data_IF_883826435791
#
_entry.id   IF_883826435791
#
_cell.length_a   1.000
_cell.length_b   1.000
_cell.length_c   1.000
_cell.angle_alpha   90.00
_cell.angle_beta   90.00
_cell.angle_gamma   90.00
#
_symmetry.space_group_name_H-M   'P 1'
#
loop_
_entity.id
_entity.type
_entity.pdbx_description
1 polymer ?
#
# COMPACT_ATOMS: atom_id res chain seq x y z
N UNK A 1 13.44 14.31 -5.58
CA UNK A 1 11.89 14.54 -5.60
C UNK A 1 11.79 13.33 -4.65
N UNK A 2 10.31 14.15 -3.94
CA UNK A 2 9.86 12.60 -3.44
C UNK A 2 9.18 11.53 -3.70
N UNK A 3 8.82 10.50 -3.39
CA UNK A 3 8.88 9.61 -4.77
C UNK A 3 6.80 9.44 -4.27
N UNK A 4 6.20 8.78 -5.40
CA UNK A 4 4.90 9.17 -5.78
C UNK A 4 4.39 8.33 -4.77
N UNK A 5 4.77 7.17 -3.95
CA UNK A 5 3.80 6.69 -2.55
C UNK A 5 3.81 7.44 -1.56
N UNK A 6 4.52 8.37 -1.35
CA UNK A 6 4.70 9.25 -0.06
C UNK A 6 3.58 10.31 -0.23
N UNK A 7 3.96 10.95 -1.93
CA UNK A 7 3.29 12.33 -2.17
C UNK A 7 1.51 11.72 -2.16
N UNK A 8 0.97 10.84 -2.68
CA UNK A 8 0.00 10.71 -3.13
C UNK A 8 -0.86 10.23 -1.82
N UNK A 9 -0.33 9.83 -0.60
CA UNK A 9 -0.58 9.70 0.67
C UNK A 9 -0.80 11.25 1.35
N UNK A 10 0.02 12.18 1.40
CA UNK A 10 -0.03 13.21 1.44
C UNK A 10 -1.18 13.86 1.01
N UNK A 11 -1.10 13.64 -0.51
CA UNK A 11 -2.09 14.24 -0.75
C UNK A 11 -3.79 14.07 -0.50
N UNK A 12 -3.70 12.61 -0.16
CA UNK A 12 -4.87 12.08 0.36
C UNK A 12 -5.73 12.59 1.96
N UNK A 13 -4.29 12.86 2.55
CA UNK A 13 -4.29 13.67 3.91
C UNK A 13 -4.74 15.11 3.67
N UNK A 14 -4.15 15.74 2.99
CA UNK A 14 -4.52 16.88 2.43
C UNK A 14 -5.88 17.30 2.14
N UNK A 15 -6.59 16.05 1.05
CA UNK A 15 -8.15 16.08 1.04
C UNK A 15 -8.89 15.43 2.01
N UNK A 16 -8.79 15.28 3.07
CA UNK A 16 -9.59 14.60 4.50
C UNK A 16 -9.83 13.30 4.23
N UNK A 17 -9.29 12.33 3.39
CA UNK A 17 -9.00 11.38 3.74
C UNK A 17 -7.99 11.02 4.73
N UNK A 18 -8.81 9.61 5.91
CA UNK A 18 -8.16 9.24 7.03
C UNK A 18 -6.89 8.78 6.30
N UNK A 19 -5.56 8.96 6.62
CA UNK A 19 -4.41 7.95 6.17
C UNK A 19 -3.84 7.82 7.60
N UNK A 20 -3.13 6.38 7.95
CA UNK A 20 -2.11 6.33 8.49
C UNK A 20 -0.85 7.29 8.96
N UNK A 21 -0.96 8.15 10.01
CA UNK A 21 -0.03 8.66 10.37
C UNK A 21 1.86 8.19 9.96
N UNK A 22 2.34 9.09 9.28
CA UNK A 22 3.80 8.46 8.22
C UNK A 22 4.62 9.41 8.09
N UNK A 23 5.81 8.33 8.73
CA UNK A 23 7.32 9.08 8.81
C UNK A 23 7.96 8.94 7.55
N UNK A 24 8.43 10.04 6.92
CA UNK A 24 9.55 9.65 6.15
C UNK A 24 10.70 9.30 6.49
N UNK A 25 11.77 8.73 5.72
CA UNK A 25 13.02 8.50 5.77
C UNK A 25 13.60 8.27 4.73
N UNK A 26 14.48 9.42 4.40
CA UNK A 26 15.33 9.35 3.75
C UNK A 26 16.90 8.39 3.74
N UNK A 27 17.08 7.97 2.52
CA UNK A 27 18.66 6.79 2.46
C UNK A 27 19.50 6.64 3.54
N UNK A 28 20.08 8.21 3.57
CA UNK A 28 20.89 8.19 4.96
C UNK A 28 20.61 8.79 6.25
N UNK A 29 19.49 8.38 6.42
CA UNK A 29 18.99 9.10 7.93
C UNK A 29 19.45 8.27 8.96
N UNK A 30 20.06 7.30 8.83
CA UNK A 30 20.50 6.35 9.45
C UNK A 30 22.00 6.90 10.17
N UNK A 31 22.59 7.52 9.32
CA UNK A 31 23.85 8.72 9.59
C UNK A 31 23.72 9.80 10.13
N UNK A 32 22.39 10.10 10.53
CA UNK A 32 21.93 11.37 11.35
C UNK A 32 22.02 10.78 12.92
N UNK A 33 22.94 11.92 14.04
CA UNK A 33 22.77 11.89 15.16
C UNK A 33 21.40 12.03 15.56
N UNK A 34 20.34 12.72 15.09
CA UNK A 34 18.83 13.09 15.38
C UNK A 34 17.74 11.55 15.25
N UNK A 35 18.58 10.48 14.40
CA UNK A 35 17.13 9.84 13.86
C UNK A 35 16.61 9.15 15.33
N UNK A 36 17.39 8.34 16.12
CA UNK A 36 16.73 8.05 16.99
C UNK A 36 15.34 8.89 17.82
N UNK A 37 15.84 10.23 18.13
CA UNK A 37 14.80 11.48 18.53
C UNK A 37 13.35 11.19 17.65
N UNK A 38 13.88 11.54 16.22
CA UNK A 38 12.93 11.51 15.19
C UNK A 38 11.93 10.62 15.17
N UNK A 39 12.60 9.19 15.69
CA UNK A 39 11.81 8.09 15.29
C UNK A 39 11.03 8.05 16.60
N UNK A 40 11.97 8.42 17.73
CA UNK A 40 10.77 8.10 19.52
C UNK A 40 9.95 9.54 19.31
N UNK A 41 9.83 10.40 18.79
CA UNK A 41 9.30 11.44 18.62
C UNK A 41 8.05 11.23 17.79
N UNK A 42 7.88 10.68 16.67
CA UNK A 42 7.26 10.01 16.07
C UNK A 42 6.09 8.78 16.46
N UNK A 43 6.95 7.85 17.23
CA UNK A 43 6.43 7.17 18.41
C UNK A 43 5.35 7.59 19.25
N UNK A 44 6.02 8.54 19.92
CA UNK A 44 5.43 9.02 20.95
C UNK A 44 3.87 9.78 20.64
N UNK A 45 4.13 10.87 19.53
CA UNK A 45 3.13 11.47 18.84
C UNK A 45 2.07 10.52 18.50
N UNK A 46 2.25 9.48 17.76
CA UNK A 46 0.83 8.84 17.27
C UNK A 46 0.51 7.45 18.30
N UNK A 47 1.23 7.24 19.30
CA UNK A 47 0.85 6.20 20.31
C UNK A 47 0.00 4.90 19.44
N UNK A 48 0.49 4.50 18.53
CA UNK A 48 0.42 3.09 18.01
C UNK A 48 0.82 2.14 18.69
N UNK A 49 -0.21 1.02 18.69
CA UNK A 49 0.40 -0.65 18.74
C UNK A 49 1.63 -0.60 18.52
N UNK A 50 1.26 -1.10 16.57
CA UNK A 50 2.44 -1.02 16.38
C UNK A 50 2.26 -0.71 14.56
N UNK A 51 3.66 -1.05 13.83
CA UNK A 51 3.63 0.10 13.03
C UNK A 51 4.19 -0.96 11.99
N UNK A 52 4.31 -0.15 10.30
CA UNK A 52 4.86 -0.89 9.12
C UNK A 52 6.18 -0.14 8.80
N UNK A 53 7.26 -0.41 8.16
CA UNK A 53 8.27 -0.04 7.39
C UNK A 53 8.13 -0.50 5.74
N UNK A 54 8.10 0.49 5.25
CA UNK A 54 7.76 0.44 3.61
C UNK A 54 8.78 1.02 3.15
N UNK A 55 8.90 0.19 2.05
CA UNK A 55 9.67 0.77 0.74
C UNK A 55 9.15 1.81 0.11
N UNK A 56 10.00 3.17 -0.23
CA UNK A 56 9.49 3.78 -1.05
C UNK A 56 10.71 4.42 -1.89
N UNK A 57 9.94 3.90 -2.88
CA UNK A 57 11.55 4.05 -3.93
C UNK A 57 11.40 5.37 -5.14
N UNK A 58 12.60 5.98 -5.50
CA UNK A 58 12.02 7.23 -6.24
C UNK A 58 12.13 6.27 -7.92
N UNK A 59 10.92 6.56 -8.56
CA UNK A 59 11.28 5.48 -9.95
C UNK A 59 10.57 4.23 -9.96
N UNK A 60 10.02 4.13 -8.92
CA UNK A 60 9.25 2.78 -8.50
C UNK A 60 7.97 2.82 -9.45
N UNK A 61 7.06 4.08 -9.89
CA UNK A 61 6.18 4.04 -10.95
C UNK A 61 6.37 4.43 -12.19
N UNK A 62 7.34 4.40 -12.72
CA UNK A 62 7.55 5.03 -14.06
C UNK A 62 7.17 4.32 -15.28
N UNK A 63 6.09 5.33 -16.24
CA UNK A 63 5.37 4.85 -16.83
C UNK A 63 6.06 3.15 -18.04
N UNK A 64 7.27 3.24 -17.63
CA UNK A 64 7.95 2.16 -18.53
C UNK A 64 8.71 0.85 -17.35
N UNK A 65 8.50 1.34 -16.38
CA UNK A 65 9.13 0.26 -15.15
C UNK A 65 8.02 -0.11 -14.11
N UNK A 66 7.21 -1.24 -14.18
CA UNK A 66 6.59 -1.45 -12.69
C UNK A 66 7.83 -2.03 -11.65
N UNK A 67 8.04 -1.76 -10.78
CA UNK A 67 9.05 -2.06 -9.47
C UNK A 67 7.75 -2.94 -8.50
N UNK A 68 6.68 -2.95 -8.86
CA UNK A 68 5.48 -3.49 -7.61
C UNK A 68 6.02 -4.79 -7.15
N UNK A 69 6.05 -5.70 -5.86
CA UNK A 69 6.74 -6.20 -5.41
C UNK A 69 7.80 -7.17 -5.08
N UNK A 70 9.02 -5.83 -5.87
CA UNK A 70 10.48 -5.93 -5.81
C UNK A 70 11.04 -5.91 -4.44
N UNK A 71 10.46 -4.87 -3.68
CA UNK A 71 11.24 -4.32 -2.58
C UNK A 71 10.18 -4.95 -1.45
N UNK A 72 10.65 -4.96 -0.15
CA UNK A 72 10.27 -5.82 0.81
C UNK A 72 9.95 -5.05 1.79
N UNK A 73 8.69 -5.09 2.56
CA UNK A 73 8.33 -4.23 3.60
C UNK A 73 7.89 -4.66 4.59
N UNK A 74 7.70 -4.48 5.83
CA UNK A 74 8.00 -5.20 7.01
C UNK A 74 6.50 -5.62 7.32
N UNK A 75 6.02 -6.82 7.61
CA UNK A 75 4.74 -6.90 8.87
C UNK A 75 4.50 -6.24 9.90
N UNK A 76 3.80 -6.13 10.88
CA UNK A 76 3.24 -5.45 11.69
C UNK A 76 4.44 -5.83 13.06
N UNK A 77 5.06 -4.79 13.16
CA UNK A 77 6.24 -4.84 14.13
C UNK A 77 5.78 -3.95 14.99
N UNK A 78 5.76 -3.94 16.80
CA UNK A 78 6.02 -3.27 17.92
C UNK A 78 7.14 -2.01 17.98
N UNK A 79 6.79 -0.70 18.68
CA UNK A 79 7.40 0.16 18.52
C UNK A 79 8.89 0.12 18.88
N UNK A 80 9.15 -0.47 19.81
CA UNK A 80 10.48 -1.29 20.47
C UNK A 80 11.51 -2.02 19.22
N UNK A 81 11.13 -3.06 18.53
CA UNK A 81 11.71 -3.17 17.10
C UNK A 81 11.70 -2.22 15.90
N UNK A 82 11.22 -0.62 16.21
CA UNK A 82 10.92 -0.15 15.06
C UNK A 82 12.39 0.45 14.49
N UNK A 83 13.35 0.59 15.42
CA UNK A 83 14.82 1.28 14.89
C UNK A 83 15.61 -0.07 14.31
N UNK A 84 15.67 -1.23 15.01
CA UNK A 84 15.92 -2.47 14.16
C UNK A 84 15.82 -2.77 12.89
N UNK A 85 14.30 -2.55 12.87
CA UNK A 85 13.45 -2.82 11.40
C UNK A 85 13.93 -2.13 10.21
N UNK A 86 14.02 -0.82 10.68
CA UNK A 86 14.18 -0.01 9.94
C UNK A 86 15.63 0.37 9.33
N UNK A 87 16.83 -0.14 9.70
CA UNK A 87 18.13 -0.54 9.73
C UNK A 87 17.99 -1.80 9.00
N UNK A 88 17.44 -3.01 8.87
CA UNK A 88 17.17 -4.05 8.21
C UNK A 88 16.72 -3.98 7.25
N UNK A 89 15.68 -3.08 6.86
CA UNK A 89 14.65 -2.88 5.74
C UNK A 89 15.58 -1.56 4.47
N UNK A 90 16.33 -0.70 5.50
CA UNK A 90 17.54 -0.16 4.65
C UNK A 90 18.31 -1.26 3.79
N UNK A 91 18.65 -1.92 4.44
CA UNK A 91 19.80 -2.66 3.83
C UNK A 91 19.39 -3.86 2.84
N UNK A 92 18.34 -4.51 3.54
CA UNK A 92 17.62 -5.84 2.24
C UNK A 92 17.01 -5.05 1.14
N UNK A 93 16.68 -3.43 1.06
CA UNK A 93 16.68 -2.37 -0.15
C UNK A 93 17.55 -2.18 -0.57
N UNK A 94 18.11 -1.92 -0.26
CA UNK A 94 19.52 -1.43 -0.82
C UNK A 94 20.27 -2.18 -1.76
N UNK A 95 20.22 -3.90 -0.96
CA UNK A 95 20.78 -4.62 -1.58
C UNK A 95 20.47 -5.03 -3.04
N UNK A 96 18.68 -5.20 -2.64
CA UNK A 96 17.50 -5.42 -4.48
C UNK A 96 17.80 -3.97 -4.99
N UNK A 97 17.50 -2.81 -4.39
CA UNK A 97 17.97 -1.68 -5.41
C UNK A 97 19.52 -1.73 -6.44
N UNK A 98 20.79 -2.02 -5.69
CA UNK A 98 21.58 -2.30 -6.43
C UNK A 98 21.79 -3.19 -7.61
N UNK A 99 20.94 -4.80 -7.85
CA UNK A 99 20.38 -5.30 -8.68
C UNK A 99 19.24 -5.28 -9.82
N UNK A 100 18.38 -3.87 -9.72
CA UNK A 100 17.36 -3.93 -10.08
C UNK A 100 17.32 -2.45 -10.60
N UNK A 101 17.86 -1.87 -9.89
CA UNK A 101 17.30 -0.13 -10.28
C UNK A 101 18.71 0.43 -10.03
N UNK A 102 20.04 0.30 -10.26
CA UNK A 102 21.53 0.58 -9.67
C UNK A 102 21.56 2.35 -9.82
N UNK A 103 20.92 3.20 -10.39
CA UNK A 103 21.06 4.43 -9.94
C UNK A 103 19.63 4.86 -9.43
N UNK A 104 18.47 4.32 -8.75
CA UNK A 104 18.19 4.10 -7.96
C UNK A 104 18.53 4.69 -6.30
N UNK A 105 17.30 5.72 -5.61
CA UNK A 105 17.32 5.51 -4.18
C UNK A 105 16.14 4.74 -3.39
N UNK A 106 16.98 4.37 -2.51
CA UNK A 106 15.82 3.59 -1.60
C UNK A 106 15.68 4.05 -0.30
N UNK A 107 14.45 5.03 -0.67
CA UNK A 107 14.10 5.96 0.94
C UNK A 107 13.02 4.55 1.69
N UNK A 108 12.53 4.72 2.92
CA UNK A 108 11.77 3.93 3.37
C UNK A 108 10.43 5.14 4.00
N UNK A 109 9.15 4.81 4.59
CA UNK A 109 8.28 5.11 5.10
C UNK A 109 7.84 4.64 6.79
N UNK A 110 7.88 5.15 7.60
CA UNK A 110 7.32 3.94 8.32
C UNK A 110 5.75 5.13 8.40
N UNK A 111 4.89 3.65 8.91
CA UNK A 111 3.22 4.25 8.86
C UNK A 111 2.96 3.45 10.00
N UNK A 112 1.57 4.24 11.19
CA UNK A 112 1.11 3.57 11.87
C UNK A 112 0.43 2.31 11.47
N UNK A 113 0.14 1.13 12.20
CA UNK A 113 -0.14 0.15 11.33
C UNK A 113 -2.18 0.36 11.56
N UNK A 114 -2.90 0.24 10.61
CA UNK A 114 -4.07 0.27 9.95
C UNK A 114 -4.83 -1.37 10.34
N UNK A 115 -5.56 -1.57 11.06
CA UNK A 115 -6.38 -2.77 11.46
C UNK A 115 -7.45 -2.44 10.42
N UNK A 116 -8.01 -3.02 9.10
CA UNK A 116 -8.46 -2.80 8.85
C UNK A 116 -9.75 -4.22 8.73
N UNK A 117 -11.23 -4.15 8.98
CA UNK A 117 -12.19 -5.56 9.06
C UNK A 117 -12.17 -5.69 7.40
N UNK A 118 -11.84 -5.04 6.12
CA UNK A 118 -11.67 -4.98 5.11
C UNK A 118 -10.85 -4.00 4.37
N UNK A 119 -10.05 -4.79 3.77
CA UNK A 119 -8.89 -4.19 2.79
C UNK A 119 -9.16 -4.67 0.89
N UNK A 120 -8.93 -3.99 0.43
CA UNK A 120 -9.10 -4.49 -1.07
C UNK A 120 -8.00 -3.78 -1.64
N UNK A 121 -7.95 -3.82 -3.43
CA UNK A 121 -7.59 -3.07 -4.53
C UNK A 121 -8.81 -2.80 -5.55
N UNK A 122 -7.79 -1.52 -5.72
CA UNK A 122 -9.41 -1.06 -6.68
C UNK A 122 -8.50 -0.61 -7.98
N UNK A 123 -8.67 -1.52 -9.31
CA UNK A 123 -8.71 -0.93 -10.33
C UNK A 123 -9.33 0.55 -11.31
N UNK A 124 -8.88 1.31 -11.43
CA UNK A 124 -9.58 2.14 -12.07
C UNK A 124 -9.52 1.71 -13.65
N UNK A 125 -10.27 2.23 -14.61
CA UNK A 125 -10.90 2.05 -15.93
C UNK A 125 -9.47 1.60 -16.82
N UNK A 126 -9.64 -0.13 -16.71
CA UNK A 126 -8.85 -0.86 -17.61
C UNK A 126 -9.36 -1.19 -18.71
N UNK A 127 -8.43 -1.59 -19.71
CA UNK A 127 -8.30 -1.89 -20.96
C UNK A 127 -10.05 -2.69 -21.46
N UNK A 128 -9.97 -4.09 -20.31
CA UNK A 128 -10.93 -4.85 -20.67
C UNK A 128 -12.37 -4.47 -20.10
N UNK A 129 -12.13 -3.31 -19.20
CA UNK A 129 -13.78 -2.74 -19.06
C UNK A 129 -13.57 -0.90 -18.76
N UNK A 130 -13.40 -0.53 -19.93
CA UNK A 130 -13.09 0.77 -19.38
C UNK A 130 -14.11 1.33 -19.34
N UNK A 131 -15.35 1.29 -19.06
CA UNK A 131 -16.59 1.84 -18.41
C UNK A 131 -16.67 1.26 -16.64
N UNK A 132 -15.86 0.67 -16.23
CA UNK A 132 -16.03 -0.02 -14.72
C UNK A 132 -14.48 0.30 -13.82
N UNK A 133 -14.82 0.54 -12.99
CA UNK A 133 -13.94 0.37 -11.87
C UNK A 133 -13.80 -0.84 -11.24
N UNK A 134 -12.70 -1.98 -11.61
CA UNK A 134 -12.72 -3.25 -10.69
C UNK A 134 -12.09 -3.32 -9.37
N UNK A 135 -13.12 -3.68 -8.38
CA UNK A 135 -12.67 -4.07 -6.70
C UNK A 135 -12.24 -5.67 -6.79
N UNK A 136 -11.15 -6.02 -5.82
CA UNK A 136 -11.34 -7.24 -4.96
C UNK A 136 -10.95 -6.53 -3.52
N UNK A 137 -11.72 -7.19 -2.78
CA UNK A 137 -11.71 -7.33 -1.28
C UNK A 137 -11.81 -8.06 -0.61
N UNK A 138 -10.83 -8.08 0.60
CA UNK A 138 -10.93 -9.19 2.16
C UNK A 138 -11.37 -8.91 3.40
N UNK A 139 -11.87 -9.55 3.81
CA UNK A 139 -11.80 -9.31 5.52
C UNK A 139 -10.79 -9.62 5.90
N UNK A 140 -9.92 -9.99 6.09
CA UNK A 140 -7.93 -10.29 5.94
C UNK A 140 -7.34 -9.10 5.95
N UNK A 141 -7.94 -7.81 4.96
CA UNK A 141 -7.38 -6.36 4.84
C UNK A 141 -6.90 -6.89 3.77
N UNK A 142 -6.37 -5.83 2.88
CA UNK A 142 -5.70 -5.39 1.60
C UNK A 142 -4.71 -6.35 1.17
N UNK A 143 -3.70 -6.81 2.46
CA UNK A 143 -2.72 -7.91 1.82
C UNK A 143 -3.30 -9.34 1.53
N UNK A 144 -4.34 -9.67 1.91
CA UNK A 144 -4.89 -11.10 1.68
C UNK A 144 -5.25 -10.86 0.31
N UNK A 145 -6.08 -9.82 0.03
CA UNK A 145 -6.69 -9.11 -1.39
C UNK A 145 -4.99 -9.40 -2.36
N UNK A 146 -4.22 -8.80 -1.95
CA UNK A 146 -3.08 -9.03 -2.86
C UNK A 146 -2.52 -10.04 -3.04
N UNK A 147 -2.47 -10.77 -2.63
CA UNK A 147 -2.28 -12.51 -2.26
C UNK A 147 -3.37 -13.15 -2.98
N UNK A 148 -4.49 -13.22 -2.96
CA UNK A 148 -5.51 -13.50 -3.74
C UNK A 148 -6.27 -14.58 -2.62
N UNK A 149 -6.43 -14.01 -1.54
CA UNK A 149 -6.47 -15.44 -0.37
C UNK A 149 -7.40 -14.82 0.09
N UNK A 150 -8.95 -15.68 0.26
CA UNK A 150 -10.26 -15.23 0.53
C UNK A 150 -11.00 -14.03 0.29
N UNK A 151 -10.68 -13.76 -1.21
CA UNK A 151 -11.10 -12.50 -1.39
C UNK A 151 -12.69 -12.61 -2.47
N UNK A 152 -13.59 -11.43 -2.71
CA UNK A 152 -14.32 -11.07 -3.69
C UNK A 152 -14.30 -10.30 -4.37
N UNK A 153 -14.79 -10.22 -5.64
CA UNK A 153 -14.62 -9.37 -6.41
C UNK A 153 -16.10 -8.62 -6.62
N UNK A 154 -15.80 -7.37 -7.24
CA UNK A 154 -17.08 -6.49 -7.30
C UNK A 154 -16.69 -5.38 -8.71
N UNK A 155 -17.59 -4.82 -9.35
CA UNK A 155 -17.40 -3.86 -10.90
C UNK A 155 -18.17 -2.72 -9.92
N UNK A 156 -17.80 -1.61 -10.12
CA UNK A 156 -18.58 -0.38 -10.13
C UNK A 156 -18.36 0.57 -11.68
N UNK A 157 -19.56 0.64 -11.73
CA UNK A 157 -20.13 1.42 -13.36
C UNK A 157 -20.78 2.69 -13.10
N UNK A 158 -20.25 3.56 -13.16
CA UNK A 158 -21.14 4.96 -13.66
C UNK A 158 -22.84 4.72 -14.15
N UNK A 159 -23.36 4.38 -13.27
CA UNK A 159 -25.39 4.35 -13.11
C UNK A 159 -25.66 4.77 -13.94
N UNK A 160 -26.51 4.96 -14.83
CA UNK A 160 -28.20 5.13 -14.42
C UNK A 160 -28.83 3.89 -15.26
N UNK A 161 -29.32 3.20 -14.63
CA UNK A 161 -30.48 2.03 -14.90
C UNK A 161 -30.15 1.08 -15.91
N UNK A 162 -29.29 0.08 -15.39
CA UNK A 162 -29.42 -1.52 -15.47
C UNK A 162 -29.13 -2.42 -14.43
N UNK A 163 -30.19 -2.86 -13.69
CA UNK A 163 -29.51 -4.23 -13.48
C UNK A 163 -29.11 -5.35 -14.41
N UNK A 164 -28.04 -4.93 -15.14
CA UNK A 164 -27.59 -5.49 -16.14
C UNK A 164 -26.17 -7.28 -14.56
N UNK A 165 -27.21 -7.57 -14.29
CA UNK A 165 -26.44 -8.75 -13.94
C UNK A 165 -25.57 -9.26 -14.87
N UNK A 166 -24.55 -9.61 -15.14
CA UNK A 166 -23.51 -9.97 -15.79
C UNK A 166 -24.07 -11.67 -15.60
N UNK A 167 -24.83 -12.38 -16.26
CA UNK A 167 -25.27 -14.09 -16.08
C UNK A 167 -23.98 -14.52 -16.16
N UNK A 168 -24.10 -15.30 -14.82
CA UNK A 168 -22.88 -16.12 -14.73
C UNK A 168 -22.51 -17.27 -15.25
N UNK A 169 -22.82 -17.52 -16.77
CA UNK A 169 -22.43 -18.51 -17.45
C UNK A 169 -21.40 -18.22 -18.26
N UNK A 170 -20.59 -17.40 -18.12
CA UNK A 170 -19.00 -17.80 -18.16
C UNK A 170 -17.86 -17.86 -17.12
N UNK A 171 -18.22 -17.70 -15.79
CA UNK A 171 -17.52 -17.85 -15.01
C UNK A 171 -17.89 -18.71 -13.83
N UNK A 172 -16.67 -19.86 -13.74
CA UNK A 172 -17.06 -21.13 -12.83
C UNK A 172 -17.74 -20.57 -11.18
N UNK A 173 -19.34 -20.88 -10.96
CA UNK A 173 -19.96 -20.09 -10.98
C UNK A 173 -20.06 -20.28 -8.74
N UNK A 174 -18.94 -20.17 -8.37
CA UNK A 174 -18.63 -20.09 -6.97
C UNK A 174 -18.14 -19.19 -6.35
N UNK A 175 -17.66 -18.07 -6.91
CA UNK A 175 -16.97 -17.37 -6.57
C UNK A 175 -17.68 -15.80 -6.32
N UNK A 176 -18.85 -15.60 -6.77
CA UNK A 176 -19.77 -14.42 -7.24
C UNK A 176 -20.84 -14.32 -5.75
N UNK A 177 -20.37 -14.25 -4.82
CA UNK A 177 -20.99 -13.84 -3.66
C UNK A 177 -21.14 -12.37 -3.73
N UNK A 178 -22.18 -11.18 -4.47
CA UNK A 178 -22.13 -10.23 -4.88
C UNK A 178 -22.37 -9.46 -3.56
N UNK A 179 -21.84 -8.65 -2.86
CA UNK A 179 -22.10 -7.20 -2.30
C UNK A 179 -22.01 -6.40 -2.98
N UNK A 180 -23.68 -6.05 -3.67
CA UNK A 180 -23.58 -4.70 -4.71
C UNK A 180 -23.36 -3.59 -3.62
N UNK A 181 -22.36 -3.07 -3.24
CA UNK A 181 -22.90 -1.16 -2.45
C UNK A 181 -23.02 -0.63 -3.67
N UNK A 182 -24.20 0.21 -3.81
CA UNK A 182 -24.73 1.20 -3.62
C UNK A 182 -24.01 2.51 -2.57
N UNK A 183 -23.48 3.71 -3.27
CA UNK A 183 -22.98 4.92 -2.91
C UNK A 183 -24.40 6.13 -3.03
#
# INVERSE_FOLDING_TARGET
MQPSKYRLLAEAESAGVATPATLFLEKNVLENENYAELLNKFIDQNESAFYIVRSCVSGEDAVDVSMAGHFESSGRIKPEQLETAVADYFKKNNLIQKKILPNGEVNLMVQTFMTAELGGVLFSRWKYFPGHFVGEVSTGGAEASVEGVDSSFFLLGKNSEATDTLSPEKIPTEALKSLVVKL
#
